data_IF_958103284340
#
_entry.id   IF_958103284340
#
_cell.length_a   1.000
_cell.length_b   1.000
_cell.length_c   1.000
_cell.angle_alpha   90.00
_cell.angle_beta   90.00
_cell.angle_gamma   90.00
#
_symmetry.space_group_name_H-M   'P 1'
#
loop_
_entity.id
_entity.type
_entity.pdbx_description
1 polymer ?
#
# COMPACT_ATOMS: atom_id res chain seq x y z
N UNK A 1 -4.31 -3.29 21.22
CA UNK A 1 -3.95 -2.04 20.82
C UNK A 1 -4.20 -0.92 21.36
N UNK A 2 -3.72 -0.08 22.27
CA UNK A 2 -4.33 1.15 22.52
C UNK A 2 -4.66 1.97 22.07
N UNK A 3 -6.15 2.31 21.11
CA UNK A 3 -5.75 3.18 20.38
C UNK A 3 -6.31 4.41 21.41
N UNK A 4 -5.87 5.53 21.88
CA UNK A 4 -6.17 6.61 22.01
C UNK A 4 -7.09 7.16 21.79
N UNK A 5 -8.11 7.24 23.05
CA UNK A 5 -9.59 7.78 22.85
C UNK A 5 -9.63 9.21 21.93
N UNK A 6 -8.66 10.04 21.58
CA UNK A 6 -8.56 10.81 20.83
C UNK A 6 -7.67 10.86 19.48
N UNK A 7 -8.11 10.28 18.89
CA UNK A 7 -7.60 9.88 17.73
C UNK A 7 -6.90 11.11 16.42
N UNK A 8 -7.20 12.17 17.03
CA UNK A 8 -7.14 13.99 16.54
C UNK A 8 -5.75 14.22 17.35
N UNK A 9 -5.18 13.62 18.34
CA UNK A 9 -4.14 14.06 18.72
C UNK A 9 -2.57 13.51 18.02
N UNK A 10 -2.31 14.00 17.30
CA UNK A 10 -1.24 14.24 16.05
C UNK A 10 -0.16 14.77 16.65
N UNK A 11 1.05 14.08 17.55
CA UNK A 11 2.37 14.46 17.78
C UNK A 11 3.17 15.31 17.01
N UNK A 12 3.35 14.52 15.70
CA UNK A 12 3.59 15.56 14.26
C UNK A 12 3.06 14.74 13.34
N UNK A 13 2.69 15.48 12.27
CA UNK A 13 2.97 15.46 10.58
C UNK A 13 4.06 15.20 9.86
N UNK A 14 4.04 13.91 9.46
CA UNK A 14 5.00 13.46 8.66
C UNK A 14 4.81 13.32 7.35
N UNK A 15 3.98 13.95 6.49
CA UNK A 15 3.66 13.99 5.27
C UNK A 15 2.49 13.87 5.06
N UNK A 16 2.35 13.28 3.87
CA UNK A 16 0.86 12.99 3.23
C UNK A 16 0.93 12.39 1.70
N UNK A 17 -0.29 11.75 1.49
CA UNK A 17 -0.72 10.11 0.82
C UNK A 17 -1.58 11.06 -0.29
N UNK A 18 -1.85 11.26 -1.26
CA UNK A 18 -3.17 11.36 -2.47
C UNK A 18 -2.84 9.93 -2.71
N UNK A 19 -4.09 9.14 -2.42
CA UNK A 19 -3.94 7.86 -3.27
C UNK A 19 -4.85 7.79 -4.83
N UNK A 20 -5.23 8.90 -5.24
CA UNK A 20 -6.45 9.32 -6.30
C UNK A 20 -5.38 9.51 -7.49
N UNK A 21 -5.15 8.49 -8.60
CA UNK A 21 -3.81 9.04 -9.60
C UNK A 21 -4.41 10.64 -10.18
N UNK A 22 -3.63 11.58 -10.46
CA UNK A 22 -3.78 12.72 -10.93
C UNK A 22 -3.67 12.54 -12.32
N UNK A 23 -3.91 13.58 -13.04
CA UNK A 23 -3.58 13.71 -14.76
C UNK A 23 -2.99 12.84 -15.38
N UNK A 24 -1.77 12.50 -14.88
CA UNK A 24 -0.49 12.03 -14.92
C UNK A 24 0.01 10.83 -14.88
N UNK A 25 -1.31 10.36 -14.12
CA UNK A 25 -1.73 8.69 -13.37
C UNK A 25 -0.36 9.04 -12.65
N UNK A 26 -0.06 9.27 -11.88
CA UNK A 26 0.92 9.43 -11.01
C UNK A 26 0.08 9.53 -8.89
N UNK A 27 0.66 8.70 -8.33
CA UNK A 27 0.13 8.54 -6.76
C UNK A 27 1.26 9.73 -5.91
N UNK A 28 0.63 10.79 -5.85
CA UNK A 28 1.74 11.80 -5.04
C UNK A 28 1.97 11.26 -3.42
N UNK A 29 3.02 11.49 -2.57
CA UNK A 29 3.70 11.17 -1.76
C UNK A 29 4.60 11.76 -0.67
N UNK A 30 4.47 12.62 -0.09
CA UNK A 30 5.26 13.55 0.73
C UNK A 30 5.62 13.54 1.69
N UNK A 31 7.09 13.14 1.77
CA UNK A 31 7.44 12.42 3.48
C UNK A 31 8.66 13.47 3.89
N UNK A 32 8.34 13.66 5.06
CA UNK A 32 9.94 14.70 5.96
C UNK A 32 11.07 13.34 6.54
N UNK A 33 12.09 12.72 5.67
CA UNK A 33 12.70 11.62 5.40
C UNK A 33 13.82 11.71 6.97
N UNK A 34 13.62 13.16 7.19
CA UNK A 34 14.59 13.76 8.77
C UNK A 34 13.96 13.57 10.05
N UNK A 35 12.50 14.02 9.78
CA UNK A 35 11.72 13.42 11.27
C UNK A 35 11.50 11.90 11.11
N UNK A 36 11.16 11.59 9.89
CA UNK A 36 10.67 9.42 10.10
C UNK A 36 11.65 9.01 11.17
N UNK A 37 13.15 9.45 10.17
CA UNK A 37 14.16 8.47 10.78
C UNK A 37 14.35 8.83 12.48
N UNK A 38 14.26 10.15 12.98
CA UNK A 38 13.67 10.42 14.03
C UNK A 38 13.05 9.38 14.78
N UNK A 39 11.57 9.23 14.66
CA UNK A 39 10.85 8.57 15.68
C UNK A 39 10.75 6.96 15.26
N UNK A 40 11.65 6.56 14.20
CA UNK A 40 11.74 5.48 13.93
C UNK A 40 12.97 4.43 14.88
N UNK A 41 13.97 6.17 14.96
CA UNK A 41 14.83 5.57 16.83
C UNK A 41 14.48 6.21 17.97
N UNK A 42 13.21 6.27 17.72
CA UNK A 42 12.68 6.67 19.06
C UNK A 42 11.80 4.74 19.82
N UNK A 43 12.43 4.94 21.47
CA UNK A 43 11.81 3.13 21.33
C UNK A 43 10.17 3.72 21.40
N UNK A 44 9.49 2.12 21.22
CA UNK A 44 8.41 1.90 21.53
C UNK A 44 7.37 2.54 20.19
N UNK A 45 7.94 3.06 19.30
CA UNK A 45 7.69 3.46 17.79
C UNK A 45 7.03 2.05 17.06
N UNK A 46 5.99 2.14 16.52
CA UNK A 46 5.28 0.59 15.73
C UNK A 46 5.18 1.38 14.55
N UNK A 47 5.40 0.89 13.14
CA UNK A 47 5.27 1.54 12.14
C UNK A 47 3.77 0.36 11.64
N UNK A 48 2.97 1.16 11.42
CA UNK A 48 1.30 0.56 10.40
C UNK A 48 2.29 -0.46 9.27
N UNK A 49 2.04 -1.62 8.84
CA UNK A 49 2.04 -2.68 7.36
C UNK A 49 1.93 -1.54 6.42
N UNK A 50 1.09 -1.10 6.37
CA UNK A 50 1.00 0.10 4.80
C UNK A 50 2.22 0.90 4.98
N UNK A 51 2.37 1.80 5.76
CA UNK A 51 3.21 2.62 5.67
C UNK A 51 4.71 1.63 5.67
N UNK A 52 4.76 0.47 6.17
CA UNK A 52 6.10 -0.23 5.64
C UNK A 52 5.99 -0.21 4.46
N UNK A 53 5.03 -0.86 3.45
CA UNK A 53 5.36 -1.19 2.24
C UNK A 53 5.17 0.03 1.57
N UNK A 54 4.83 1.09 1.75
CA UNK A 54 4.75 2.48 1.11
C UNK A 54 6.35 2.78 1.23
N UNK A 55 7.02 2.81 2.24
CA UNK A 55 8.44 3.28 2.67
C UNK A 55 9.29 2.18 1.87
N UNK A 56 9.10 1.26 1.55
CA UNK A 56 9.66 -0.37 0.86
C UNK A 56 9.81 -0.10 -0.73
N UNK A 57 8.13 0.75 -1.56
CA UNK A 57 8.28 1.56 -2.24
C UNK A 57 9.31 2.70 -3.00
N UNK A 58 9.20 3.17 -1.49
CA UNK A 58 10.30 4.47 -1.88
C UNK A 58 11.90 4.44 -1.73
N UNK A 59 12.09 2.97 -1.73
CA UNK A 59 13.63 2.68 -1.21
C UNK A 59 14.14 3.33 -0.12
N UNK A 60 13.05 3.32 0.94
CA UNK A 60 13.39 4.15 2.42
C UNK A 60 13.92 2.63 3.31
N UNK A 61 12.89 1.86 3.19
CA UNK A 61 13.13 0.40 3.73
C UNK A 61 13.34 -0.71 2.73
N UNK A 62 13.45 -1.82 3.13
CA UNK A 62 14.03 -2.68 1.77
C UNK A 62 12.11 -3.02 1.38
N UNK A 63 11.77 -3.61 0.37
CA UNK A 63 10.52 -4.23 -0.44
C UNK A 63 9.70 -5.01 0.71
N UNK A 64 8.82 -4.67 0.85
CA UNK A 64 7.95 -5.69 1.96
C UNK A 64 8.03 -7.70 0.81
N UNK A 65 7.87 -8.26 1.79
CA UNK A 65 8.14 -10.09 1.11
C UNK A 65 6.93 -10.05 0.22
N UNK A 66 5.87 -9.52 1.15
CA UNK A 66 5.05 -10.23 0.52
C UNK A 66 4.40 -9.49 -0.75
N UNK A 67 5.12 -8.42 -0.75
CA UNK A 67 5.07 -7.55 -2.41
C UNK A 67 5.22 -8.60 -3.72
N UNK A 68 6.68 -9.03 -3.18
CA UNK A 68 7.34 -9.93 -4.12
C UNK A 68 6.25 -11.19 -4.55
N UNK A 69 5.52 -12.04 -3.59
CA UNK A 69 4.36 -12.91 -3.35
C UNK A 69 3.49 -12.67 -4.15
N UNK A 70 2.76 -11.29 -4.12
CA UNK A 70 1.18 -10.76 -4.40
C UNK A 70 1.99 -10.48 -6.01
N UNK A 71 2.98 -10.17 -6.36
CA UNK A 71 3.37 -9.71 -7.71
C UNK A 71 3.86 -10.64 -8.43
N UNK A 72 4.01 -11.88 -8.06
CA UNK A 72 4.12 -13.18 -8.60
C UNK A 72 2.84 -13.99 -8.94
N UNK A 73 1.80 -13.94 -7.80
CA UNK A 73 0.18 -14.06 -8.21
C UNK A 73 -0.15 -13.63 -8.73
N UNK A 74 0.11 -11.83 -8.89
CA UNK A 74 -0.59 -11.15 -9.93
C UNK A 74 -0.53 -11.72 -11.16
N UNK A 75 0.75 -11.43 -11.47
CA UNK A 75 1.02 -11.90 -13.06
C UNK A 75 0.40 -13.58 -13.42
N UNK A 76 0.60 -14.72 -12.33
CA UNK A 76 -0.06 -15.56 -12.60
C UNK A 76 -1.31 -15.52 -12.96
N UNK A 77 -1.79 -14.37 -12.32
CA UNK A 77 -3.54 -14.41 -12.72
C UNK A 77 -3.42 -13.69 -14.06
N UNK A 78 -2.91 -12.62 -14.47
CA UNK A 78 -3.09 -11.99 -15.46
C UNK A 78 -2.42 -13.32 -16.75
N UNK A 79 -0.99 -13.75 -16.73
CA UNK A 79 -0.79 -15.34 -17.57
C UNK A 79 -2.25 -16.11 -17.68
N UNK A 80 -3.24 -16.55 -17.08
CA UNK A 80 -4.54 -17.21 -17.36
C UNK A 80 -5.51 -16.42 -17.54
N UNK A 81 -5.81 -15.75 -17.36
CA UNK A 81 -6.98 -14.26 -17.92
C UNK A 81 -6.33 -13.92 -19.41
N UNK A 82 -4.98 -14.05 -19.90
CA UNK A 82 -4.68 -14.12 -21.25
C UNK A 82 -5.34 -15.32 -21.94
N UNK A 83 -4.90 -16.27 -21.39
CA UNK A 83 -5.36 -17.98 -21.86
C UNK A 83 -6.54 -18.34 -22.24
N UNK A 84 -7.38 -17.90 -21.19
CA UNK A 84 -8.51 -18.58 -20.86
C UNK A 84 -9.77 -17.12 -20.70
N UNK A 85 -9.36 -16.42 -21.82
CA UNK A 85 -10.45 -15.01 -21.59
C UNK A 85 -12.33 -15.18 -21.48
N UNK A 86 -12.38 -16.77 -21.68
CA UNK A 86 -14.01 -16.95 -21.75
C UNK A 86 -14.35 -17.53 -20.49
N UNK A 87 -13.11 -17.81 -19.49
CA UNK A 87 -14.03 -18.00 -18.19
C UNK A 87 -14.36 -16.91 -17.01
N UNK A 88 -13.66 -15.35 -17.72
CA UNK A 88 -13.87 -14.09 -16.97
C UNK A 88 -15.31 -13.59 -17.48
N UNK A 89 -15.63 -14.00 -18.52
CA UNK A 89 -16.93 -13.42 -18.91
C UNK A 89 -17.87 -14.11 -18.28
N UNK A 90 -17.43 -15.43 -17.90
CA UNK A 90 -18.87 -16.26 -17.12
C UNK A 90 -18.83 -16.14 -15.76
N UNK A 91 -17.46 -15.44 -15.46
CA UNK A 91 -17.20 -15.55 -13.37
C UNK A 91 -17.84 -13.79 -13.33
N UNK A 92 -18.08 -12.86 -14.17
CA UNK A 92 -17.91 -11.24 -14.03
C UNK A 92 -19.80 -11.58 -14.42
N UNK A 93 -20.05 -12.42 -15.46
CA UNK A 93 -21.73 -12.49 -15.58
C UNK A 93 -22.47 -13.00 -14.11
N UNK A 94 -21.69 -13.83 -13.34
CA UNK A 94 -22.13 -14.37 -12.27
C UNK A 94 -21.91 -13.50 -10.76
N UNK A 95 -21.46 -12.62 -11.17
CA UNK A 95 -21.26 -11.14 -9.44
C UNK A 95 -22.06 -10.40 -9.74
N UNK A 96 -22.30 -10.09 -11.14
CA UNK A 96 -23.44 -8.87 -11.55
C UNK A 96 -25.19 -9.49 -11.42
N UNK A 97 -24.98 -10.99 -11.43
CA UNK A 97 -26.29 -11.48 -10.84
C UNK A 97 -26.93 -11.36 -9.51
N UNK A 98 -25.83 -11.30 -8.18
CA UNK A 98 -26.24 -11.74 -6.85
C UNK A 98 -26.34 -10.14 -5.94
#
# INVERSE_FOLDING_TARGET
MKHSPNANEIIENLGSCDPMPNDKNEILVALNLKRLRYWIGTEGVVINPWVQKLLGRCGFFPVDPADYVNAYRARKIAENRLRYPEKQDEEEKQEDTA
#
